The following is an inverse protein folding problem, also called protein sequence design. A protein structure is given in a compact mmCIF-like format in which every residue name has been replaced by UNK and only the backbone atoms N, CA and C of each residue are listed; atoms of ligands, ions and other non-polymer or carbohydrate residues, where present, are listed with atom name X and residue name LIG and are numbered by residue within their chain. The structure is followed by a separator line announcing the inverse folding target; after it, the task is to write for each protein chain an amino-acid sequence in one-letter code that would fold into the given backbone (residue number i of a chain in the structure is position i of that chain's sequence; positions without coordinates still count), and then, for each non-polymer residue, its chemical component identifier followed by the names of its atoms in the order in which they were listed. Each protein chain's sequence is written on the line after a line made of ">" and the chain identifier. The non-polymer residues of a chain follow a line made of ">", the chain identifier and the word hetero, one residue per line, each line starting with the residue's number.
data_IF_621914384298
#
_entry.id   IF_621914384298
#
_cell.length_a   1.000
_cell.length_b   1.000
_cell.length_c   1.000
_cell.angle_alpha   90.00
_cell.angle_beta   90.00
_cell.angle_gamma   90.00
#
_symmetry.space_group_name_H-M   'P 1'
#
loop_
_entity.id
_entity.type
_entity.pdbx_description
1 polymer ?
#
# COMPACT_ATOMS: atom_id res chain seq x y z
N UNK A 1 -2.33 -9.08 19.40
CA UNK A 1 -1.11 -7.63 18.69
C UNK A 1 -1.97 -6.61 18.85
N UNK A 2 -3.07 -5.69 19.53
CA UNK A 2 -3.46 -4.54 18.95
C UNK A 2 -3.02 -3.56 19.61
N UNK A 3 -1.97 -3.71 20.86
CA UNK A 3 -1.18 -3.31 21.05
C UNK A 3 0.15 -2.29 20.49
N UNK A 4 0.23 -3.22 19.18
CA UNK A 4 1.36 -2.81 18.35
C UNK A 4 0.61 -2.36 17.05
N UNK A 5 -0.82 -2.19 16.91
CA UNK A 5 -1.40 -2.09 15.59
C UNK A 5 -2.23 -0.64 15.83
N UNK A 6 -1.90 -1.02 17.15
CA UNK A 6 -2.66 0.55 18.07
C UNK A 6 -4.07 0.63 17.92
N UNK A 7 -5.02 -0.73 17.22
CA UNK A 7 -6.38 -0.87 17.17
C UNK A 7 -6.90 -1.84 17.76
N UNK A 8 -7.66 -1.85 18.45
CA UNK A 8 -8.27 -3.04 18.90
C UNK A 8 -10.24 -3.44 18.68
N UNK A 9 -10.63 -4.65 18.29
CA UNK A 9 -12.19 -4.82 17.78
C UNK A 9 -13.01 -4.43 19.80
N UNK A 10 -13.80 -3.23 19.55
CA UNK A 10 -14.73 -3.58 20.43
C UNK A 10 -16.22 -5.13 20.76
N UNK A 11 -15.86 -5.59 21.78
CA UNK A 11 -16.53 -6.81 21.88
C UNK A 11 -17.42 -7.12 22.86
N UNK A 12 -18.09 -5.35 23.02
CA UNK A 12 -18.97 -5.22 24.27
C UNK A 12 -18.45 -5.04 25.92
N UNK A 13 -17.08 -5.41 25.95
CA UNK A 13 -16.39 -4.95 27.40
C UNK A 13 -16.15 -3.95 27.85
N UNK A 14 -16.42 -2.99 26.85
CA UNK A 14 -15.71 -1.50 27.18
C UNK A 14 -16.76 -0.53 26.76
N UNK A 15 -18.27 -1.11 26.60
CA UNK A 15 -18.70 0.24 26.19
C UNK A 15 -19.45 1.46 27.22
N UNK A 16 -18.59 1.39 28.37
CA UNK A 16 -18.48 2.54 29.17
C UNK A 16 -17.22 3.37 28.98
N UNK A 17 -16.39 3.05 28.38
CA UNK A 17 -15.48 3.78 28.28
C UNK A 17 -15.38 4.35 26.94
N UNK A 18 -14.83 6.42 27.39
CA UNK A 18 -15.22 6.85 25.87
C UNK A 18 -13.85 5.94 24.78
N UNK A 19 -14.21 6.44 23.81
CA UNK A 19 -13.31 6.72 22.88
C UNK A 19 -12.05 7.75 22.53
N UNK A 20 -11.19 6.75 21.87
CA UNK A 20 -10.01 8.39 21.64
C UNK A 20 -10.49 8.97 20.32
N UNK A 21 -10.63 10.09 20.40
CA UNK A 21 -10.56 11.07 19.46
C UNK A 21 -9.42 11.44 18.68
N UNK A 22 -9.69 11.56 17.07
CA UNK A 22 -8.77 11.17 16.14
C UNK A 22 -9.08 12.22 14.71
N UNK A 23 -8.29 12.66 14.71
CA UNK A 23 -8.38 13.23 12.44
C UNK A 23 -7.56 12.62 11.68
N UNK A 24 -7.84 12.33 10.85
CA UNK A 24 -7.29 11.44 9.82
C UNK A 24 -6.24 12.42 9.20
N UNK A 25 -4.84 11.86 8.98
CA UNK A 25 -3.72 12.31 8.30
C UNK A 25 -3.39 11.64 7.06
N UNK A 26 -3.39 12.73 5.80
CA UNK A 26 -2.45 12.07 4.76
C UNK A 26 -1.43 11.91 4.45
N UNK A 27 -1.12 10.95 3.69
CA UNK A 27 0.70 10.77 3.43
C UNK A 27 0.82 10.82 1.89
N UNK A 28 0.81 12.00 0.75
CA UNK A 28 1.06 12.00 -0.52
C UNK A 28 1.23 10.40 -0.92
N UNK A 29 0.79 10.32 -1.93
CA UNK A 29 1.42 8.63 -2.60
C UNK A 29 0.86 7.46 -2.01
N UNK A 30 0.68 7.71 -0.85
CA UNK A 30 0.45 6.21 -0.20
C UNK A 30 -0.65 5.25 -0.04
N UNK A 31 -1.94 5.88 -0.32
CA UNK A 31 -3.14 5.28 -0.73
C UNK A 31 -3.62 6.41 -2.33
N UNK A 32 -3.45 5.43 -3.03
CA UNK A 32 -3.26 5.77 -4.91
C UNK A 32 -5.15 6.07 -5.06
N UNK A 33 -5.43 6.71 -5.96
CA UNK A 33 -6.70 6.83 -6.62
C UNK A 33 -7.49 5.75 -6.88
N UNK A 34 -8.92 5.00 -6.54
CA UNK A 34 -9.62 3.95 -6.45
C UNK A 34 -9.55 3.05 -5.52
N UNK A 35 -8.34 3.35 -4.84
CA UNK A 35 -8.25 2.49 -3.34
C UNK A 35 -9.28 2.68 -2.62
N UNK A 36 -9.35 1.35 -2.27
CA UNK A 36 -10.88 1.49 -1.64
C UNK A 36 -11.27 0.10 0.33
N UNK A 37 -11.29 0.96 1.04
CA UNK A 37 -11.11 -0.03 2.20
C UNK A 37 -12.38 -0.21 2.86
N UNK A 38 -13.16 -0.83 3.38
CA UNK A 38 -14.40 -0.91 3.89
C UNK A 38 -14.13 -0.96 5.38
N UNK A 39 -15.06 -0.57 6.17
CA UNK A 39 -15.05 -0.45 7.49
C UNK A 39 -15.42 -1.44 8.03
N UNK A 40 -14.45 -1.99 9.10
CA UNK A 40 -14.55 -3.13 10.56
C UNK A 40 -15.79 -2.84 11.16
N UNK A 41 -16.37 -3.90 11.49
CA UNK A 41 -17.61 -3.41 12.89
C UNK A 41 -16.94 -2.76 13.99
N UNK A 42 -16.84 -2.24 15.09
CA UNK A 42 -16.57 -1.75 16.28
C UNK A 42 -14.93 -1.51 16.81
N UNK A 43 -14.50 -1.13 15.56
CA UNK A 43 -12.58 -0.73 16.08
C UNK A 43 -12.64 0.13 16.42
N UNK A 44 -11.75 0.47 16.92
CA UNK A 44 -11.10 1.72 17.90
C UNK A 44 -9.66 2.01 18.15
N UNK A 45 -9.25 2.91 18.70
CA UNK A 45 -7.59 3.26 18.85
C UNK A 45 -7.25 2.50 20.63
N UNK A 46 -6.80 2.12 20.94
CA UNK A 46 -5.86 1.04 22.30
C UNK A 46 -5.79 2.62 22.97
N UNK A 47 -4.90 3.38 22.51
CA UNK A 47 -4.37 4.24 23.40
C UNK A 47 -4.41 5.84 22.70
N UNK A 48 -4.74 6.09 21.84
CA UNK A 48 -4.81 7.32 20.47
C UNK A 48 -3.58 7.73 20.19
N UNK A 49 -2.19 6.88 20.46
CA UNK A 49 -1.14 7.24 19.83
C UNK A 49 -0.89 6.63 18.25
N UNK A 50 -1.56 6.22 17.89
CA UNK A 50 -1.74 5.28 16.37
C UNK A 50 -1.93 6.58 15.47
N UNK A 51 -1.59 7.07 14.65
CA UNK A 51 -1.90 7.31 13.53
C UNK A 51 -2.63 7.13 12.57
N UNK A 52 -4.50 7.62 12.53
CA UNK A 52 -4.90 7.43 11.54
C UNK A 52 -4.60 7.70 9.94
N UNK A 53 -4.95 6.90 9.16
CA UNK A 53 -4.65 7.39 7.61
C UNK A 53 -6.04 7.82 6.82
N UNK A 54 -6.52 7.08 7.05
CA UNK A 54 -7.71 6.66 6.72
C UNK A 54 -9.37 6.75 7.65
N UNK A 55 -9.79 7.02 7.62
CA UNK A 55 -11.15 7.09 8.79
C UNK A 55 -12.88 7.13 7.91
N UNK A 56 -13.40 6.40 8.52
CA UNK A 56 -14.85 6.45 8.06
C UNK A 56 -16.14 6.48 9.13
N UNK A 57 -16.53 7.28 8.90
CA UNK A 57 -17.92 7.92 10.45
C UNK A 57 -17.31 7.73 11.74
N UNK A 58 -15.99 8.07 12.16
CA UNK A 58 -15.31 8.22 13.21
C UNK A 58 -14.74 6.80 13.61
N UNK A 59 -14.85 5.54 12.44
CA UNK A 59 -13.77 4.43 12.36
C UNK A 59 -12.35 4.43 11.93
N UNK A 60 -11.30 4.06 12.74
CA UNK A 60 -10.02 3.91 11.64
C UNK A 60 -9.97 2.91 10.83
N UNK A 61 -9.99 2.74 9.83
CA UNK A 61 -9.64 1.77 8.71
C UNK A 61 -8.65 1.54 7.81
N UNK A 62 -8.10 2.98 8.37
CA UNK A 62 -6.15 2.43 7.95
C UNK A 62 -5.05 3.20 9.06
N UNK A 63 -4.14 2.58 10.03
CA UNK A 63 -3.73 2.94 10.77
C UNK A 63 -2.17 2.80 10.59
N UNK A 64 -1.19 3.66 10.99
CA UNK A 64 0.13 3.73 11.32
C UNK A 64 0.26 3.54 12.81
N UNK A 65 1.12 2.79 13.59
CA UNK A 65 1.41 2.81 15.36
C UNK A 65 3.00 2.21 15.48
N UNK A 66 3.75 3.74 15.86
CA UNK A 66 5.44 3.01 16.00
C UNK A 66 5.28 2.59 16.99
N UNK A 67 6.20 0.95 16.63
CA UNK A 67 6.45 0.34 18.02
C UNK A 67 7.88 -0.57 17.80
N UNK A 68 8.91 -0.10 18.74
CA UNK A 68 10.10 -0.15 18.40
C UNK A 68 10.68 0.34 17.80
N UNK A 69 11.79 -0.03 16.84
CA UNK A 69 12.14 0.70 15.78
C UNK A 69 11.50 0.39 14.28
N UNK A 70 10.07 -0.32 14.40
CA UNK A 70 9.75 -0.49 13.52
C UNK A 70 7.96 0.37 13.48
N UNK A 71 6.77 -0.54 13.10
CA UNK A 71 5.40 -0.21 13.03
C UNK A 71 4.58 -1.63 12.83
N UNK A 72 3.54 -0.93 13.27
CA UNK A 72 2.31 -1.63 13.23
C UNK A 72 1.54 -0.77 12.28
N UNK A 73 0.91 -1.76 11.11
CA UNK A 73 0.01 -1.16 10.25
C UNK A 73 -1.46 -1.76 10.22
N UNK A 74 -2.51 -1.11 10.44
CA UNK A 74 -4.06 -2.36 10.34
C UNK A 74 -4.68 -1.52 9.20
N UNK A 75 -5.34 -2.62 8.72
CA UNK A 75 -6.05 -2.68 7.34
C UNK A 75 -7.52 -2.90 7.88
N UNK A 76 -8.50 -2.69 8.03
CA UNK A 76 -9.78 -2.92 8.49
C UNK A 76 -10.53 -3.45 7.34
N UNK A 77 -10.19 -3.93 6.07
CA UNK A 77 -10.54 -4.89 5.15
C UNK A 77 -9.42 -4.80 4.06
N UNK A 78 -9.26 -5.62 2.89
CA UNK A 78 -8.53 -5.83 1.85
C UNK A 78 -9.42 -6.36 0.29
N UNK A 79 -9.45 -5.74 -0.63
CA UNK A 79 -9.91 -6.77 -2.10
C UNK A 79 -9.20 -6.21 -2.63
N UNK A 80 -9.12 -7.07 -3.51
CA UNK A 80 -7.96 -7.02 -4.83
C UNK A 80 -8.77 -6.62 -5.77
N UNK A 81 -7.64 -5.58 -6.20
CA UNK A 81 -7.69 -4.57 -7.25
C UNK A 81 -6.70 -3.71 -7.56
N UNK A 82 -6.13 -3.41 -8.65
CA UNK A 82 -5.13 -2.56 -8.95
C UNK A 82 -4.33 -1.59 -7.81
N UNK A 83 -5.18 -0.88 -7.64
CA UNK A 83 -5.44 0.36 -6.99
C UNK A 83 -4.97 -0.65 -5.15
N UNK A 84 -5.80 -1.10 -4.83
CA UNK A 84 -5.25 -1.31 -3.53
C UNK A 84 -4.35 -1.96 -3.27
N UNK A 85 -3.56 -2.96 -4.46
CA UNK A 85 -2.94 -4.23 -4.34
C UNK A 85 -1.24 -2.67 -4.34
N UNK A 86 -1.49 -1.78 -5.40
CA UNK A 86 -0.17 -0.29 -5.24
C UNK A 86 0.10 -0.24 -4.10
N UNK A 87 -1.70 0.24 -3.09
CA UNK A 87 -1.61 0.26 -1.97
C UNK A 87 -0.85 -0.30 -0.94
N UNK A 88 -0.77 -1.66 -1.07
CA UNK A 88 -0.68 -2.61 -0.22
C UNK A 88 1.17 -2.45 -0.05
N UNK A 89 1.34 -2.54 -1.54
CA UNK A 89 2.69 -2.27 -1.98
C UNK A 89 3.41 -1.09 -0.80
N UNK A 90 2.79 -0.16 -1.40
CA UNK A 90 2.76 1.47 -0.94
C UNK A 90 3.24 1.31 0.71
N UNK A 91 2.22 0.66 1.40
CA UNK A 91 2.31 0.61 3.21
C UNK A 91 3.60 -0.85 3.40
N UNK A 92 4.40 -1.84 2.36
CA UNK A 92 4.41 -2.83 2.94
C UNK A 92 6.00 -1.08 2.83
N UNK A 93 6.73 -0.84 1.71
CA UNK A 93 7.44 0.13 1.76
C UNK A 93 7.99 1.14 2.95
N UNK A 94 6.40 1.90 2.97
CA UNK A 94 6.65 2.75 4.29
C UNK A 94 6.84 2.19 5.65
N UNK A 95 6.30 1.36 5.76
CA UNK A 95 6.30 0.39 6.89
C UNK A 95 7.96 -0.34 6.81
N UNK A 96 8.73 0.00 6.25
CA UNK A 96 9.99 -0.85 6.65
C UNK A 96 11.13 0.79 6.00
N UNK A 97 10.45 1.91 6.25
CA UNK A 97 11.01 3.10 5.52
C UNK A 97 11.77 3.13 4.37
N UNK A 98 11.08 3.04 3.40
CA UNK A 98 11.49 3.05 2.31
C UNK A 98 10.64 3.81 1.29
N UNK A 99 11.52 4.01 0.18
CA UNK A 99 10.90 5.21 -0.76
C UNK A 99 9.42 4.20 -1.24
N UNK A 100 8.89 4.75 -1.40
CA UNK A 100 7.55 4.33 -2.95
C UNK A 100 8.38 4.18 -4.33
N UNK A 101 8.98 5.66 -4.76
CA UNK A 101 9.46 5.36 -5.84
C UNK A 101 10.69 4.97 -5.98
N UNK A 102 10.76 3.90 -6.45
CA UNK A 102 12.07 2.72 -6.07
C UNK A 102 12.62 2.46 -7.19
N UNK A 103 13.78 1.29 -7.16
CA UNK A 103 14.24 0.39 -8.28
C UNK A 103 12.85 -1.11 -8.06
N UNK A 104 13.01 -1.28 -9.58
CA UNK A 104 11.52 -2.74 -8.90
C UNK A 104 10.21 -1.95 -8.60
N UNK A 105 9.91 -0.44 -8.98
CA UNK A 105 8.85 -0.26 -8.55
C UNK A 105 8.04 0.47 -10.19
N UNK A 106 7.21 0.43 -10.47
CA UNK A 106 6.45 0.73 -11.87
C UNK A 106 5.97 2.22 -11.46
N UNK A 107 6.18 3.07 -12.37
CA UNK A 107 4.92 4.25 -12.29
C UNK A 107 3.91 3.90 -12.28
N UNK A 108 3.10 3.12 -13.27
CA UNK A 108 1.73 2.83 -13.87
C UNK A 108 1.43 1.74 -12.68
N UNK A 109 0.22 1.95 -11.57
CA UNK A 109 -0.53 1.21 -10.94
C UNK A 109 -0.79 -0.35 -11.62
N UNK A 110 -1.79 -0.28 -12.82
CA UNK A 110 -1.69 -1.06 -13.81
C UNK A 110 -1.09 -2.19 -14.43
N UNK A 111 0.53 -1.92 -14.43
CA UNK A 111 1.57 -2.23 -14.52
C UNK A 111 2.41 -3.04 -13.45
N UNK A 112 2.83 -3.77 -13.58
CA UNK A 112 3.86 -4.65 -12.57
C UNK A 112 5.14 -5.15 -13.16
N UNK A 113 6.07 -5.12 -12.74
CA UNK A 113 7.57 -5.94 -13.10
C UNK A 113 8.34 -6.75 -11.96
N UNK A 114 8.82 -7.64 -13.25
CA UNK A 114 9.95 -8.78 -12.40
C UNK A 114 11.00 -8.42 -13.05
N UNK A 115 11.71 -8.64 -12.25
CA UNK A 115 13.46 -8.22 -13.12
C UNK A 115 14.74 -9.57 -12.53
N UNK A 116 15.00 -10.12 -13.33
CA UNK A 116 16.00 -11.42 -13.01
C UNK A 116 17.28 -10.72 -13.56
N UNK A 117 18.16 -10.72 -12.29
CA UNK A 117 19.39 -10.11 -12.24
C UNK A 117 20.49 -11.06 -13.32
N UNK A 118 20.62 -12.50 -13.02
CA UNK A 118 21.24 -13.32 -13.97
C UNK A 118 21.19 -13.51 -14.98
N UNK A 119 20.15 -12.93 -15.63
CA UNK A 119 19.34 -13.17 -17.01
C UNK A 119 19.72 -11.70 -17.58
N UNK A 120 19.89 -10.31 -16.91
CA UNK A 120 19.80 -8.72 -17.34
C UNK A 120 18.21 -9.27 -17.69
N UNK A 121 17.26 -9.48 -17.29
CA UNK A 121 15.70 -9.83 -18.02
C UNK A 121 14.96 -8.73 -16.85
N UNK A 122 14.32 -8.03 -17.63
CA UNK A 122 13.30 -7.21 -16.85
C UNK A 122 11.70 -7.93 -17.72
N UNK A 123 11.09 -8.66 -17.29
CA UNK A 123 9.35 -8.31 -17.08
C UNK A 123 8.67 -7.73 -16.67
N UNK A 124 7.81 -6.83 -17.71
CA UNK A 124 6.75 -5.91 -17.27
C UNK A 124 5.62 -6.71 -18.29
N UNK A 125 4.24 -6.21 -17.21
CA UNK A 125 3.06 -6.60 -17.82
C UNK A 125 1.76 -5.34 -17.56
N UNK A 126 0.93 -5.55 -18.13
CA UNK A 126 -0.23 -4.68 -18.27
C UNK A 126 -1.31 -5.79 -17.41
N UNK A 127 -1.86 -5.25 -16.50
CA UNK A 127 -2.77 -5.88 -15.91
C UNK A 127 -4.46 -5.42 -16.39
N UNK A 128 -4.48 -4.51 -17.37
CA UNK A 128 -5.68 -4.08 -17.77
C UNK A 128 -5.86 -4.35 -19.40
N UNK A 129 -7.56 -4.51 -19.19
CA UNK A 129 -7.91 -4.21 -21.26
C UNK A 129 -8.00 -3.46 -22.03
N UNK A 130 -6.58 -2.37 -21.24
CA UNK A 130 -6.37 -0.80 -22.35
C UNK A 130 -4.95 -0.55 -22.07
N UNK A 131 -4.51 -0.38 -23.60
CA UNK A 131 -3.25 0.09 -23.69
C UNK A 131 -2.41 1.19 -22.62
N UNK A 132 -1.23 0.79 -21.54
CA UNK A 132 -0.55 1.71 -20.14
C UNK A 132 0.51 1.61 -20.91
N UNK A 133 1.06 2.98 -20.63
CA UNK A 133 2.52 3.54 -20.49
C UNK A 133 2.59 3.13 -18.87
N UNK A 134 4.22 3.19 -18.75
CA UNK A 134 4.96 2.50 -17.25
C UNK A 134 6.43 3.05 -17.78
N UNK A 135 6.74 3.34 -16.14
CA UNK A 135 8.50 3.30 -16.45
C UNK A 135 8.94 3.08 -15.66
N UNK A 136 9.73 2.23 -15.68
CA UNK A 136 10.54 0.83 -14.17
C UNK A 136 12.00 1.51 -14.08
N UNK A 137 12.47 2.11 -13.23
CA UNK A 137 13.91 1.81 -12.35
C UNK A 137 14.35 0.73 -12.40
N UNK A 138 15.67 0.20 -13.14
CA UNK A 138 16.40 -1.30 -12.84
C UNK A 138 17.88 -0.96 -12.64
N UNK A 139 18.82 -1.57 -11.74
CA UNK A 139 20.07 -1.28 -12.21
C UNK A 139 20.60 -0.38 -12.26
N UNK A 140 19.91 1.15 -12.16
CA UNK A 140 20.10 2.93 -12.05
C UNK A 140 19.62 3.22 -13.24
N UNK A 141 19.03 2.02 -14.16
CA UNK A 141 18.49 2.61 -15.88
C UNK A 141 16.68 2.97 -15.47
N UNK A 142 16.44 3.56 -15.96
CA UNK A 142 15.03 4.33 -16.62
C UNK A 142 14.50 3.46 -18.02
N UNK A 143 13.58 2.45 -17.92
CA UNK A 143 12.92 1.73 -18.88
C UNK A 143 11.98 2.50 -18.84
N UNK A 144 11.30 2.75 -20.15
CA UNK A 144 9.66 3.31 -20.39
C UNK A 144 9.09 2.40 -21.37
N UNK A 145 7.79 1.52 -21.09
CA UNK A 145 7.07 0.67 -22.01
C UNK A 145 5.54 1.36 -22.41
N UNK A 146 5.46 0.97 -22.98
CA UNK A 146 3.84 1.06 -23.85
C UNK A 146 3.21 -0.64 -24.28
N UNK A 147 2.19 -1.15 -23.10
CA UNK A 147 1.90 -2.61 -23.65
C UNK A 147 0.64 -2.07 -23.91
N UNK A 148 0.49 -3.02 -25.13
CA UNK A 148 -1.34 -3.43 -25.17
C UNK A 148 -1.83 -3.43 -24.00
N UNK A 149 -3.38 -4.10 -24.36
CA UNK A 149 -4.08 -4.54 -23.63
C UNK A 149 -3.25 -6.37 -23.14
N UNK A 150 -3.40 -6.58 -21.76
CA UNK A 150 -2.78 -7.73 -21.11
C UNK A 150 -1.30 -7.90 -21.96
N UNK A 151 -1.23 -7.22 -22.35
CA UNK A 151 0.41 -7.44 -22.58
C UNK A 151 1.44 -7.90 -22.07
N UNK A 152 2.37 -8.91 -21.82
CA UNK A 152 3.87 -8.98 -21.10
C UNK A 152 5.26 -8.57 -22.10
N UNK A 153 5.55 -8.01 -21.88
CA UNK A 153 7.04 -7.74 -22.40
C UNK A 153 8.24 -8.62 -21.80
N UNK A 154 9.27 -8.61 -22.10
CA UNK A 154 10.45 -9.02 -22.22
C UNK A 154 11.88 -8.12 -22.40
N UNK A 155 12.11 -7.50 -22.00
CA UNK A 155 13.42 -6.70 -21.77
C UNK A 155 14.65 -7.05 -21.35
N UNK A 156 15.81 -7.25 -22.26
CA UNK A 156 17.17 -7.24 -21.89
C UNK A 156 17.79 -6.01 -21.61
N UNK A 157 17.98 -5.95 -20.32
CA UNK A 157 18.81 -4.96 -19.50
C UNK A 157 20.65 -5.25 -19.83
N UNK A 158 20.87 -5.37 -21.51
CA UNK A 158 22.36 -5.61 -21.45
C UNK A 158 23.07 -3.98 -21.23
N UNK A 159 24.55 -4.16 -20.65
CA UNK A 159 25.06 -3.62 -20.77
C UNK A 159 25.81 -2.56 -21.57
#
# INVERSE_FOLDING_TARGET
>A
MAHILGVDKDTGARVCHGKWKFTAEEIPGLIPEGAGIKSGEGMYLTDGSARVLLENEGQPLLTVHSFGRGCGIYLSSYRICPANTRMLQNLILFGAGEKMDQEGVTSNLNTECAYFPDGHALVVINNTDTEQETLVKVEGKEISCRLKAYQTEVINIFL
#
